data_IF_440894588849
#
_entry.id   IF_440894588849
#
_cell.length_a   1.000
_cell.length_b   1.000
_cell.length_c   1.000
_cell.angle_alpha   90.00
_cell.angle_beta   90.00
_cell.angle_gamma   90.00
#
_symmetry.space_group_name_H-M   'P 1'
#
loop_
_entity.id
_entity.type
_entity.pdbx_description
1 polymer ?
#
# COMPACT_ATOMS: atom_id res chain seq x y z
N UNK A 1 -5.05 -7.93 -4.87
CA UNK A 1 -4.20 -6.67 -5.43
C UNK A 1 -4.76 -6.55 -6.54
N UNK A 2 -5.85 -5.19 -6.84
CA UNK A 2 -6.14 -4.88 -8.19
C UNK A 2 -5.21 -3.56 -8.33
N UNK A 3 -4.92 -4.33 -9.80
CA UNK A 3 -4.36 -3.39 -11.24
C UNK A 3 -5.26 -2.34 -11.15
N UNK A 4 -5.19 -1.34 -10.80
CA UNK A 4 -6.00 0.19 -11.87
C UNK A 4 -5.50 0.07 -13.45
N UNK A 5 -6.44 -0.03 -14.11
CA UNK A 5 -5.97 0.62 -15.47
C UNK A 5 -6.56 1.93 -15.74
N UNK A 6 -6.17 3.05 -16.54
CA UNK A 6 -6.94 4.26 -16.89
C UNK A 6 -6.74 4.27 -18.15
N UNK A 7 -8.31 4.31 -18.51
CA UNK A 7 -8.54 4.50 -20.06
C UNK A 7 -8.14 5.95 -20.11
N UNK A 8 -7.60 6.99 -20.76
CA UNK A 8 -7.63 7.88 -22.10
C UNK A 8 -6.95 8.48 -23.29
N UNK A 9 -7.08 8.45 -24.22
CA UNK A 9 -6.69 8.69 -25.30
C UNK A 9 -5.73 10.23 -25.12
N UNK A 10 -4.75 10.25 -24.94
CA UNK A 10 -3.95 11.27 -26.12
C UNK A 10 -2.19 10.56 -25.35
N UNK A 11 -1.36 10.96 -26.05
CA UNK A 11 -0.15 10.48 -25.96
C UNK A 11 1.04 11.39 -24.95
N UNK A 12 0.53 11.10 -23.72
CA UNK A 12 1.30 11.88 -22.74
C UNK A 12 2.49 10.09 -22.30
N UNK A 13 3.75 10.30 -22.55
CA UNK A 13 4.49 8.99 -22.06
C UNK A 13 4.55 9.23 -20.38
N UNK A 14 3.04 8.81 -20.27
CA UNK A 14 2.93 8.60 -18.52
C UNK A 14 3.82 7.34 -18.64
N UNK A 15 4.93 7.76 -17.53
CA UNK A 15 5.97 6.89 -17.12
C UNK A 15 5.32 5.66 -15.81
N UNK A 16 5.18 4.50 -16.44
CA UNK A 16 4.32 3.71 -15.78
C UNK A 16 4.66 3.61 -13.93
N UNK A 17 3.60 3.43 -12.73
CA UNK A 17 4.42 3.43 -12.16
C UNK A 17 4.75 2.22 -11.59
N UNK A 18 5.99 2.14 -10.31
CA UNK A 18 5.80 0.94 -9.91
C UNK A 18 6.59 1.11 -8.42
N UNK A 19 6.58 -0.03 -8.19
CA UNK A 19 6.93 -0.19 -6.78
C UNK A 19 8.68 -0.55 -6.50
N UNK A 20 9.23 0.10 -6.03
CA UNK A 20 10.55 0.43 -5.90
C UNK A 20 11.16 -0.47 -4.57
N UNK A 21 9.73 -0.38 -3.37
CA UNK A 21 9.96 -1.51 -2.17
C UNK A 21 8.70 -1.95 -2.63
N UNK A 22 8.62 -2.81 -2.27
CA UNK A 22 7.18 -3.64 -1.50
C UNK A 22 7.42 -3.93 -0.30
N UNK A 23 5.87 -3.94 0.10
CA UNK A 23 5.45 -4.12 1.46
C UNK A 23 5.87 -5.26 1.99
N UNK A 24 6.75 -6.18 2.23
CA UNK A 24 6.72 -7.56 3.20
C UNK A 24 5.02 -7.96 2.91
N UNK A 25 5.02 -9.39 2.52
CA UNK A 25 3.71 -10.05 2.19
C UNK A 25 3.41 -10.66 3.81
N UNK A 26 4.28 -10.94 4.29
CA UNK A 26 3.96 -11.75 5.74
C UNK A 26 4.75 -11.44 6.73
N UNK A 27 4.82 -10.74 7.51
CA UNK A 27 4.93 -10.16 9.08
C UNK A 27 4.21 -11.08 10.19
N UNK A 28 5.33 -11.26 11.08
CA UNK A 28 5.32 -11.28 12.85
C UNK A 28 5.88 -10.71 13.39
N UNK A 29 4.70 -10.44 14.57
CA UNK A 29 5.01 -9.00 15.53
C UNK A 29 4.32 -9.83 16.64
N UNK A 30 5.13 -9.21 17.59
CA UNK A 30 4.94 -9.77 19.45
C UNK A 30 3.44 -9.21 19.70
N UNK A 31 2.56 -9.12 20.17
CA UNK A 31 0.90 -8.42 20.71
C UNK A 31 1.41 -7.80 21.07
N UNK A 32 1.18 -6.67 21.19
CA UNK A 32 1.59 -5.25 21.81
C UNK A 32 2.80 -4.55 21.37
N UNK A 33 3.11 -4.97 20.50
CA UNK A 33 4.59 -4.69 19.85
C UNK A 33 4.33 -3.78 18.73
N UNK A 34 5.11 -2.50 17.98
CA UNK A 34 4.97 -1.56 16.90
C UNK A 34 5.60 -2.36 15.93
N UNK A 35 5.45 -2.50 14.68
CA UNK A 35 6.30 -2.52 13.29
C UNK A 35 5.97 -1.55 12.16
N UNK A 36 6.91 -1.27 11.58
CA UNK A 36 6.42 -0.47 9.99
C UNK A 36 7.25 -1.38 8.89
N UNK A 37 5.65 -1.43 7.96
CA UNK A 37 5.81 -1.75 6.52
C UNK A 37 6.29 -0.83 5.75
N UNK A 38 7.33 -1.41 5.19
CA UNK A 38 7.90 -0.39 4.24
C UNK A 38 7.52 -0.51 2.84
N UNK A 39 7.55 0.56 2.33
CA UNK A 39 6.82 0.75 0.74
C UNK A 39 7.21 2.44 0.13
N UNK A 40 7.92 1.93 -1.29
CA UNK A 40 8.27 3.39 -1.92
C UNK A 40 8.12 2.94 -3.04
N UNK A 41 6.97 3.89 -4.43
CA UNK A 41 7.02 4.06 -5.44
C UNK A 41 7.53 5.11 -6.54
N UNK A 42 8.16 4.34 -7.57
CA UNK A 42 8.55 5.07 -8.57
C UNK A 42 7.66 5.69 -9.43
N UNK A 43 7.80 6.91 -10.73
CA UNK A 43 7.18 7.44 -11.12
C UNK A 43 6.15 7.92 -10.14
N UNK A 44 5.88 8.13 -9.04
CA UNK A 44 4.94 8.28 -8.19
C UNK A 44 3.90 9.38 -8.94
N UNK A 45 2.40 8.70 -9.71
CA UNK A 45 1.37 10.05 -9.76
C UNK A 45 0.38 10.05 -9.15
N UNK A 46 0.57 10.96 -8.43
CA UNK A 46 -0.67 11.09 -7.25
C UNK A 46 -0.26 10.20 -5.90
N UNK A 47 -1.35 10.49 -4.86
CA UNK A 47 -1.35 9.83 -3.50
C UNK A 47 -0.83 8.53 -3.40
N UNK A 48 -0.14 7.75 -2.59
CA UNK A 48 0.14 7.01 -1.91
C UNK A 48 -1.04 6.73 -0.67
N UNK A 49 -1.40 5.52 -1.18
CA UNK A 49 -2.72 4.96 0.36
C UNK A 49 -2.13 3.77 0.77
N UNK A 50 -2.75 3.46 2.19
CA UNK A 50 -2.60 1.66 2.56
C UNK A 50 -4.22 1.61 2.35
N UNK A 51 -3.94 0.58 2.35
CA UNK A 51 -5.39 -0.32 2.21
C UNK A 51 -5.41 -1.55 3.44
N UNK A 52 -6.31 -1.81 3.94
CA UNK A 52 -6.37 -3.00 5.31
C UNK A 52 -7.58 -3.62 4.84
N UNK A 53 -7.83 -5.31 4.77
CA UNK A 53 -9.31 -5.86 4.45
C UNK A 53 -10.26 -5.00 3.45
N UNK A 54 -9.86 -4.14 2.71
CA UNK A 54 -10.60 -4.07 1.66
C UNK A 54 -10.70 -2.11 1.64
N UNK A 55 -10.54 -1.72 2.89
CA UNK A 55 -10.58 -0.24 3.26
C UNK A 55 -9.34 0.85 3.22
N UNK A 56 -9.70 1.58 2.84
CA UNK A 56 -8.43 2.83 2.99
C UNK A 56 -8.16 3.23 3.89
N UNK A 57 -6.82 3.34 4.51
CA UNK A 57 -6.81 4.02 5.58
C UNK A 57 -6.15 5.33 5.99
N UNK A 58 -7.10 6.07 6.47
CA UNK A 58 -6.86 7.46 6.57
C UNK A 58 -5.26 7.98 7.38
N UNK A 59 -4.26 8.79 7.19
CA UNK A 59 -3.26 9.36 7.77
C UNK A 59 -2.82 9.35 9.31
N UNK A 60 -4.08 9.49 9.51
CA UNK A 60 -3.88 10.26 11.47
C UNK A 60 -3.98 8.36 12.32
N UNK A 61 -4.68 7.33 11.34
CA UNK A 61 -5.56 6.05 12.19
C UNK A 61 -3.97 5.16 12.73
N UNK A 62 -3.90 5.11 14.19
CA UNK A 62 -2.74 3.94 14.09
C UNK A 62 -3.59 2.54 14.48
N UNK A 63 -3.55 1.73 13.35
CA UNK A 63 -3.89 0.51 13.08
C UNK A 63 -3.28 -0.70 13.61
N UNK A 64 -4.49 -1.36 14.34
CA UNK A 64 -4.38 -2.23 15.15
C UNK A 64 -3.99 -3.70 14.25
N UNK A 65 -3.10 -4.77 13.80
CA UNK A 65 -3.78 -6.20 13.76
C UNK A 65 -4.14 -7.10 14.91
N UNK A 66 -5.06 -7.46 14.09
CA UNK A 66 -6.03 -8.25 14.84
C UNK A 66 -5.35 -9.71 15.08
N UNK A 67 -5.44 -10.16 16.17
CA UNK A 67 -4.58 -11.74 16.15
C UNK A 67 -5.75 -12.77 15.99
N UNK A 68 -7.21 -12.48 16.11
CA UNK A 68 -8.25 -13.03 15.85
C UNK A 68 -8.22 -14.40 14.80
N UNK A 69 -7.15 -14.76 14.28
CA UNK A 69 -7.11 -15.66 13.46
C UNK A 69 -6.16 -16.74 13.52
N UNK A 70 -5.44 -17.05 14.72
CA UNK A 70 -4.79 -17.88 15.33
C UNK A 70 -5.98 -18.94 15.55
#
# INVERSE_FOLDING_TARGET
>A
MKSFMISSTNQYHSQQQYFRVRPRSNVEVIEGSSIVLQCSVGNQAGPVQWAKDGFVLDLLTKIGVDSSYI
#
